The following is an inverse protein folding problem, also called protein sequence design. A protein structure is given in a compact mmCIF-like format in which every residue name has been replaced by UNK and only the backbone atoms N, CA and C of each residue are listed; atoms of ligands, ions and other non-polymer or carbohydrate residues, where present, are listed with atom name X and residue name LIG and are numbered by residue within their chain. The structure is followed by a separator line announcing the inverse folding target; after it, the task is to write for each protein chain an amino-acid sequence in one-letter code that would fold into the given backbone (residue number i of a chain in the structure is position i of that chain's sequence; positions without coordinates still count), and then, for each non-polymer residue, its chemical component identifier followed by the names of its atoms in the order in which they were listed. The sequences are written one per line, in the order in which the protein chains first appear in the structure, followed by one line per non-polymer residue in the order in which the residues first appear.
data_IF_503126353508
#
_entry.id   IF_503126353508
#
_cell.length_a   1.000
_cell.length_b   1.000
_cell.length_c   1.000
_cell.angle_alpha   90.00
_cell.angle_beta   90.00
_cell.angle_gamma   90.00
#
_symmetry.space_group_name_H-M   'P 1'
#
loop_
_entity.id
_entity.type
_entity.pdbx_description
1 polymer ?
#
# COMPACT_ATOMS: atom_id res chain seq x y z
N UNK A 1 -12.62 -4.69 -1.96
CA UNK A 1 -12.03 -4.87 -3.73
C UNK A 1 -10.94 -5.87 -3.98
N UNK A 2 -10.45 -5.91 -5.47
CA UNK A 2 -10.22 -7.19 -5.86
C UNK A 2 -8.85 -6.42 -6.93
N UNK A 3 -7.87 -6.49 -6.98
CA UNK A 3 -6.57 -6.18 -7.30
C UNK A 3 -5.98 -7.23 -8.31
N UNK A 4 -5.72 -7.27 -9.63
CA UNK A 4 -4.67 -7.98 -10.70
C UNK A 4 -3.62 -7.28 -11.23
N UNK A 5 -2.49 -8.15 -11.19
CA UNK A 5 -1.34 -7.56 -11.58
C UNK A 5 -1.15 -8.42 -13.19
N UNK A 6 -2.01 -9.02 -13.70
CA UNK A 6 -2.03 -9.66 -15.38
C UNK A 6 -1.74 -10.93 -14.90
N UNK A 7 -0.53 -11.44 -13.51
CA UNK A 7 -0.57 -12.83 -13.14
C UNK A 7 -1.06 -13.33 -12.21
N UNK A 8 -0.91 -12.66 -10.64
CA UNK A 8 -2.14 -13.00 -9.86
C UNK A 8 -2.99 -11.98 -9.41
N UNK A 9 -3.94 -12.18 -8.81
CA UNK A 9 -5.18 -12.06 -8.31
C UNK A 9 -5.14 -11.55 -6.49
N UNK A 10 -5.13 -10.44 -6.21
CA UNK A 10 -5.41 -10.37 -4.46
C UNK A 10 -6.90 -9.86 -4.02
N UNK A 11 -7.49 -10.75 -3.96
CA UNK A 11 -8.50 -10.85 -3.26
C UNK A 11 -8.90 -9.80 -1.80
N UNK A 12 -10.50 -9.48 -1.83
CA UNK A 12 -11.03 -9.06 -0.34
C UNK A 12 -9.91 -7.75 0.25
N UNK A 13 -9.34 -6.51 -0.67
CA UNK A 13 -8.44 -5.54 -0.15
C UNK A 13 -9.45 -4.64 0.28
N UNK A 14 -8.99 -3.93 1.68
CA UNK A 14 -9.41 -3.18 2.04
C UNK A 14 -10.73 -2.95 3.07
N UNK A 15 -10.29 -2.75 4.04
CA UNK A 15 -11.51 -3.22 5.32
C UNK A 15 -11.96 -1.84 6.04
N UNK A 16 -11.97 -0.96 5.80
CA UNK A 16 -12.25 0.62 6.02
C UNK A 16 -13.38 0.77 5.39
N UNK A 17 -14.36 1.34 5.84
CA UNK A 17 -15.46 2.09 5.25
C UNK A 17 -14.99 3.97 5.48
N UNK A 18 -14.47 4.04 6.36
CA UNK A 18 -13.59 5.40 6.58
C UNK A 18 -12.10 5.60 7.02
N UNK A 19 -11.48 6.76 6.12
CA UNK A 19 -10.52 7.15 6.83
C UNK A 19 -10.50 7.44 8.40
N UNK A 20 -11.57 7.58 9.01
CA UNK A 20 -10.86 8.74 10.19
C UNK A 20 -11.13 7.22 11.03
N UNK A 21 -10.94 5.82 11.06
CA UNK A 21 -11.49 4.49 11.56
C UNK A 21 -9.78 4.29 12.10
N UNK A 22 -8.91 5.27 11.75
CA UNK A 22 -7.31 5.33 12.04
C UNK A 22 -7.20 3.40 12.22
N UNK A 23 -6.93 3.17 11.32
CA UNK A 23 -7.05 1.45 11.09
C UNK A 23 -5.65 2.07 9.85
N UNK A 24 -4.45 1.14 9.99
CA UNK A 24 -3.76 0.86 8.31
C UNK A 24 -4.90 0.53 7.59
N UNK A 25 -4.20 0.45 5.76
CA UNK A 25 -4.86 -0.18 4.77
C UNK A 25 -4.33 -1.10 4.16
N UNK A 26 -4.68 -1.83 3.86
CA UNK A 26 -4.44 -2.48 2.82
C UNK A 26 -3.71 -2.01 1.66
N UNK A 27 -2.75 -2.33 0.97
CA UNK A 27 -2.15 -1.40 -0.27
C UNK A 27 -1.15 -2.75 -0.90
N UNK A 28 -1.18 -2.33 -2.28
CA UNK A 28 -0.29 -3.42 -3.04
C UNK A 28 0.57 -2.43 -3.81
N UNK A 29 1.86 -2.68 -3.87
CA UNK A 29 3.09 -2.74 -4.67
C UNK A 29 3.15 -3.44 -6.04
N UNK A 30 2.73 -2.73 -7.54
CA UNK A 30 3.44 -2.96 -8.57
C UNK A 30 4.23 -2.74 -9.36
N UNK A 31 5.44 -3.43 -9.92
CA UNK A 31 5.97 -3.32 -10.21
C UNK A 31 6.19 -2.84 -11.93
N UNK A 32 7.25 -2.01 -12.55
CA UNK A 32 6.83 -1.79 -14.12
C UNK A 32 6.27 -2.93 -15.20
N UNK A 33 5.64 -2.28 -16.13
CA UNK A 33 5.61 -3.54 -17.18
C UNK A 33 3.77 -4.58 -16.70
N UNK A 34 3.32 -4.15 -15.87
CA UNK A 34 2.41 -4.81 -15.10
C UNK A 34 0.66 -4.16 -15.98
N UNK A 35 0.18 -4.86 -16.25
CA UNK A 35 -1.66 -4.61 -16.61
C UNK A 35 -2.14 -4.49 -15.00
N UNK A 36 -2.82 -3.66 -14.96
CA UNK A 36 -3.61 -3.41 -13.42
C UNK A 36 -4.69 -3.27 -13.85
N UNK A 37 -5.75 -4.29 -13.01
CA UNK A 37 -6.94 -4.73 -13.23
C UNK A 37 -7.70 -4.50 -11.66
N UNK A 38 -8.50 -3.02 -11.68
CA UNK A 38 -8.89 -3.24 -10.19
C UNK A 38 -10.46 -3.53 -10.27
N UNK A 39 -10.91 -4.03 -9.44
CA UNK A 39 -12.32 -4.29 -9.56
C UNK A 39 -13.08 -4.10 -7.93
N UNK A 40 -14.25 -3.24 -8.03
CA UNK A 40 -14.48 -2.52 -6.58
C UNK A 40 -16.07 -3.35 -6.87
N UNK A 41 -15.75 -4.37 -5.16
CA UNK A 41 -16.94 -4.81 -4.99
C UNK A 41 -18.18 -4.41 -4.19
N UNK A 42 -17.46 -3.58 -3.96
CA UNK A 42 -18.89 -2.07 -3.16
C UNK A 42 -18.04 -0.98 -3.83
N UNK A 43 -18.80 0.15 -3.05
CA UNK A 43 -18.21 1.66 -2.76
C UNK A 43 -16.78 1.39 -2.36
N UNK A 44 -15.89 2.29 -3.44
CA UNK A 44 -14.53 1.88 -2.77
C UNK A 44 -13.83 3.23 -2.86
N UNK A 45 -12.59 3.70 -2.51
CA UNK A 45 -11.88 5.04 -2.47
C UNK A 45 -10.44 4.10 -3.16
N UNK A 46 -9.95 4.55 -4.02
CA UNK A 46 -8.43 4.17 -4.54
C UNK A 46 -7.32 5.55 -4.40
N UNK A 47 -6.32 4.95 -4.02
CA UNK A 47 -5.27 6.21 -4.39
C UNK A 47 -4.05 5.29 -4.95
N UNK A 48 -3.44 6.01 -6.28
CA UNK A 48 -2.71 5.21 -6.63
C UNK A 48 -1.86 6.24 -6.68
N UNK A 49 -0.33 5.32 -6.43
CA UNK A 49 0.64 6.12 -6.63
C UNK A 49 1.78 5.68 -7.25
N UNK A 50 2.67 6.06 -8.10
CA UNK A 50 3.39 5.87 -8.89
C UNK A 50 4.37 7.03 -9.03
N UNK A 51 5.78 6.32 -9.75
CA UNK A 51 6.70 6.63 -9.94
C UNK A 51 7.59 5.87 -10.95
N UNK A 52 8.09 6.33 -11.92
CA UNK A 52 9.61 6.09 -12.70
C UNK A 52 10.32 4.80 -11.77
N UNK A 53 10.75 3.96 -12.46
CA UNK A 53 11.32 2.70 -11.43
C UNK A 53 12.09 2.16 -13.19
N UNK A 54 13.29 1.69 -12.75
CA UNK A 54 14.28 1.32 -14.10
C UNK A 54 14.41 -0.12 -13.52
N UNK A 55 14.56 -0.42 -12.34
CA UNK A 55 14.52 -2.15 -12.34
C UNK A 55 13.02 -2.98 -11.45
N UNK A 56 12.61 -3.83 -12.23
CA UNK A 56 11.90 -4.40 -11.93
C UNK A 56 11.76 -5.31 -10.47
N UNK A 57 10.83 -5.38 -9.72
CA UNK A 57 10.63 -6.06 -8.57
C UNK A 57 9.73 -6.53 -8.18
N UNK A 58 9.34 -7.76 -7.40
CA UNK A 58 8.36 -8.73 -7.32
C UNK A 58 7.04 -7.80 -6.38
N UNK A 59 5.83 -8.00 -7.09
CA UNK A 59 4.69 -7.58 -6.54
C UNK A 59 4.25 -8.01 -5.00
N UNK A 60 4.03 -6.84 -4.01
CA UNK A 60 4.16 -7.06 -2.53
C UNK A 60 2.80 -6.70 -2.01
N UNK A 61 1.98 -7.78 -1.62
CA UNK A 61 1.14 -7.28 -1.08
C UNK A 61 1.17 -6.94 0.46
N UNK A 62 0.71 -5.37 0.84
CA UNK A 62 1.13 -4.98 2.18
C UNK A 62 -0.64 -5.19 2.97
N UNK A 63 -0.86 -6.25 3.53
CA UNK A 63 -1.77 -6.56 4.82
C UNK A 63 -1.82 -5.35 5.41
N UNK A 64 -3.04 -4.73 6.17
CA UNK A 64 -3.05 -3.73 7.32
C UNK A 64 -2.30 -4.39 8.48
N UNK A 65 -2.60 -5.86 8.51
CA UNK A 65 -2.17 -6.49 10.22
C UNK A 65 -0.34 -6.21 9.84
N UNK A 66 0.26 -5.93 9.09
CA UNK A 66 1.78 -5.90 9.26
C UNK A 66 2.23 -4.71 8.89
N UNK A 67 1.19 -3.54 8.53
CA UNK A 67 2.00 -2.12 8.58
C UNK A 67 2.65 -1.80 9.83
N UNK A 68 3.71 -2.03 10.18
CA UNK A 68 4.29 -2.11 11.81
C UNK A 68 5.10 -1.13 12.33
N UNK A 69 4.88 0.43 12.20
CA UNK A 69 5.03 1.47 12.17
C UNK A 69 4.19 2.95 12.68
N UNK A 70 4.24 2.85 13.67
CA UNK A 70 3.50 3.78 14.42
C UNK A 70 4.46 4.77 15.23
N UNK A 71 5.35 5.55 14.07
CA UNK A 71 5.58 6.72 14.71
C UNK A 71 4.55 7.53 16.05
N UNK A 72 4.81 7.78 16.51
CA UNK A 72 4.62 8.99 17.97
C UNK A 72 6.19 10.12 17.87
N UNK A 73 5.44 11.34 17.21
CA UNK A 73 6.73 12.20 17.56
C UNK A 73 5.71 13.66 18.15
N UNK A 74 7.18 13.94 19.29
CA UNK A 74 7.08 14.86 20.27
C UNK A 74 5.92 16.45 20.20
N UNK A 75 5.51 16.42 21.65
CA UNK A 75 4.71 17.88 21.49
C UNK A 75 4.93 18.83 21.57
N UNK A 76 4.62 19.83 20.24
CA UNK A 76 3.70 20.26 19.74
C UNK A 76 2.60 19.28 18.51
N UNK A 77 3.48 18.45 18.14
CA UNK A 77 3.03 17.85 16.69
C UNK A 77 3.07 16.63 16.62
N UNK A 78 2.68 16.19 18.09
CA UNK A 78 1.78 14.67 17.92
C UNK A 78 0.89 14.33 16.61
N UNK A 79 1.19 13.56 16.00
CA UNK A 79 0.80 12.80 14.74
C UNK A 79 0.55 11.61 15.15
N UNK A 80 0.07 10.38 14.07
CA UNK A 80 -0.32 9.12 13.74
C UNK A 80 0.18 8.83 12.24
N UNK A 81 1.35 8.05 12.03
CA UNK A 81 1.56 7.94 10.73
C UNK A 81 1.89 6.04 10.60
N UNK A 82 0.88 5.80 9.39
CA UNK A 82 1.44 4.88 9.09
C UNK A 82 2.43 4.55 7.86
N UNK A 83 3.48 4.10 8.07
CA UNK A 83 4.27 3.99 6.49
C UNK A 83 3.93 2.76 5.88
N UNK A 84 3.22 2.93 4.64
CA UNK A 84 3.23 2.27 3.92
C UNK A 84 3.98 1.27 3.39
N UNK A 85 4.99 1.87 2.41
CA UNK A 85 5.98 1.62 2.10
C UNK A 85 7.24 2.46 2.22
N UNK A 86 7.85 1.83 3.40
CA UNK A 86 9.11 2.62 3.99
C UNK A 86 10.52 2.32 3.17
N UNK A 87 11.19 3.21 2.99
CA UNK A 87 13.15 3.32 2.10
C UNK A 87 13.47 1.45 2.44
N UNK A 88 13.00 0.89 3.68
CA UNK A 88 13.80 -0.09 4.56
C UNK A 88 13.15 -1.39 3.95
N UNK A 89 12.31 -1.23 3.09
CA UNK A 89 11.38 -2.32 2.42
C UNK A 89 12.20 -2.45 0.94
N UNK A 90 12.22 -3.70 0.88
CA UNK A 90 12.81 -4.10 -0.52
C UNK A 90 12.19 -3.34 -1.80
N UNK A 91 10.79 -3.51 -1.90
CA UNK A 91 9.84 -2.71 -2.75
C UNK A 91 10.27 -1.78 -3.05
N UNK A 92 10.85 -0.86 -2.06
CA UNK A 92 11.22 0.76 -2.33
C UNK A 92 12.27 1.23 -2.93
N UNK A 93 13.10 0.15 -2.66
CA UNK A 93 14.72 0.35 -3.44
C UNK A 93 15.58 1.85 -3.36
N UNK A 94 15.91 1.59 -1.98
CA UNK A 94 17.05 2.07 -1.49
C UNK A 94 18.35 1.05 -0.95
N UNK A 95 18.97 0.25 -1.60
CA UNK A 95 19.71 -0.09 -1.20
C UNK A 95 21.03 0.74 -1.17
N UNK A 96 21.81 1.15 0.39
CA UNK A 96 22.67 1.91 0.76
C UNK A 96 24.06 1.11 -0.11
#
# INVERSE_FOLDING_TARGET
MDVSDGNDKYEGLGTRDSVFEKVPTDSIYISKAHEIVITAQRDARVVICYSPCEQERATHLFRQQKILSKIEVNIPNKRHVHNILPDSHTASGKNY
#
